data_IF_308359376194
#
_entry.id   IF_308359376194
#
_cell.length_a   1.000
_cell.length_b   1.000
_cell.length_c   1.000
_cell.angle_alpha   90.00
_cell.angle_beta   90.00
_cell.angle_gamma   90.00
#
_symmetry.space_group_name_H-M   'P 1'
#
loop_
_entity.id
_entity.type
_entity.pdbx_description
1 polymer ?
#
# COMPACT_ATOMS: atom_id res chain seq x y z
N UNK A 1 7.19 -2.09 -17.43
CA UNK A 1 6.11 -1.54 -16.32
C UNK A 1 6.24 -2.49 -15.23
N UNK A 2 6.60 -3.42 -15.30
CA UNK A 2 6.87 -4.15 -13.90
C UNK A 2 7.45 -4.08 -12.85
N UNK A 3 8.82 -3.57 -12.94
CA UNK A 3 9.68 -2.81 -12.41
C UNK A 3 9.46 -1.76 -11.69
N UNK A 4 8.53 -1.04 -11.61
CA UNK A 4 7.95 0.37 -10.91
C UNK A 4 6.64 0.13 -9.88
N UNK A 5 6.23 -0.75 -10.27
CA UNK A 5 5.81 -1.25 -8.94
C UNK A 5 5.82 -1.97 -7.68
N UNK A 6 7.29 -2.54 -7.51
CA UNK A 6 7.97 -2.52 -6.22
C UNK A 6 8.29 -1.02 -5.73
N UNK A 7 8.00 -0.02 -6.14
CA UNK A 7 8.59 1.73 -5.39
C UNK A 7 6.66 1.27 -5.27
N UNK A 8 6.47 2.31 -3.76
CA UNK A 8 5.32 2.50 -3.14
C UNK A 8 4.88 3.50 -3.51
N UNK A 9 3.53 4.11 -4.20
CA UNK A 9 3.10 5.23 -4.10
C UNK A 9 3.29 6.37 -3.11
N UNK A 10 4.29 7.50 -4.29
CA UNK A 10 4.70 8.47 -3.24
C UNK A 10 3.62 8.80 -2.21
N UNK A 11 2.54 9.19 -2.65
CA UNK A 11 1.31 10.27 -2.50
C UNK A 11 1.14 8.97 -0.71
N UNK A 12 0.62 7.95 -1.08
CA UNK A 12 -0.42 7.18 -0.44
C UNK A 12 0.81 5.71 0.39
N UNK A 13 1.11 5.83 -0.19
CA UNK A 13 2.32 4.08 0.35
C UNK A 13 1.83 3.04 -0.51
N UNK A 14 0.50 3.26 -1.28
CA UNK A 14 -0.48 1.77 -1.52
C UNK A 14 0.56 1.27 -2.91
N UNK A 15 0.49 0.50 -4.11
CA UNK A 15 0.66 -0.56 -4.65
C UNK A 15 0.79 0.96 -5.89
N UNK A 16 1.83 1.38 -6.44
CA UNK A 16 1.86 1.92 -7.27
C UNK A 16 1.56 1.12 -8.68
N UNK A 17 1.15 1.87 -9.49
CA UNK A 17 0.86 1.23 -10.98
C UNK A 17 1.75 1.63 -11.91
N UNK A 18 2.76 2.80 -11.76
CA UNK A 18 3.58 3.90 -12.95
C UNK A 18 4.20 5.25 -12.59
N UNK A 19 4.59 5.82 -13.45
CA UNK A 19 4.76 7.35 -13.44
C UNK A 19 3.39 7.68 -13.70
N UNK A 20 2.80 8.73 -13.21
CA UNK A 20 1.67 9.39 -13.33
C UNK A 20 1.80 10.62 -12.95
N UNK A 21 1.74 11.93 -13.94
CA UNK A 21 1.88 13.03 -14.00
C UNK A 21 2.83 13.71 -13.51
N UNK A 22 4.23 12.56 -13.96
CA UNK A 22 5.45 12.87 -13.31
C UNK A 22 6.22 12.48 -12.14
N UNK A 23 4.95 11.90 -11.21
CA UNK A 23 5.63 11.11 -10.33
C UNK A 23 5.05 9.49 -10.18
N UNK A 24 5.71 8.63 -9.04
CA UNK A 24 5.27 6.96 -8.83
C UNK A 24 4.11 7.21 -7.66
N UNK A 25 2.81 7.04 -8.66
CA UNK A 25 1.37 7.03 -8.26
C UNK A 25 0.93 5.50 -7.99
N UNK A 26 -0.48 5.53 -7.50
CA UNK A 26 -1.24 4.36 -7.98
C UNK A 26 -2.48 5.31 -8.41
N UNK A 27 -3.32 4.42 -9.16
CA UNK A 27 -4.58 4.63 -9.92
C UNK A 27 -5.56 5.57 -8.97
N UNK A 28 -5.40 5.46 -7.84
CA UNK A 28 -6.49 5.84 -7.47
C UNK A 28 -5.64 7.41 -7.06
N UNK A 29 -4.00 8.04 -6.99
CA UNK A 29 -3.77 8.98 -6.92
C UNK A 29 -4.11 9.50 -8.25
N UNK A 30 -3.85 9.16 -9.05
CA UNK A 30 -3.40 9.42 -10.14
C UNK A 30 -4.92 9.94 -10.68
N UNK A 31 -6.15 9.31 -10.58
CA UNK A 31 -7.63 9.53 -10.41
C UNK A 31 -7.92 10.34 -9.90
N UNK A 32 -7.43 10.49 -8.77
CA UNK A 32 -7.45 11.75 -7.94
C UNK A 32 -7.36 13.32 -8.40
N UNK A 33 -5.64 12.94 -8.98
CA UNK A 33 -5.20 14.61 -9.61
C UNK A 33 -5.64 14.61 -10.83
N UNK A 34 -6.55 13.77 -11.73
CA UNK A 34 -6.95 14.54 -12.84
C UNK A 34 -8.24 15.05 -12.63
N UNK A 35 -9.02 14.97 -11.48
CA UNK A 35 -10.44 15.37 -11.26
C UNK A 35 -9.71 16.57 -10.76
N UNK A 36 -9.31 16.42 -9.52
CA UNK A 36 -8.53 17.95 -9.08
C UNK A 36 -8.27 18.96 -10.11
N UNK A 37 -7.34 18.84 -11.62
CA UNK A 37 -6.99 19.30 -11.71
C UNK A 37 -8.63 19.90 -12.63
N UNK A 38 -8.55 19.35 -13.68
CA UNK A 38 -10.11 19.06 -14.63
C UNK A 38 -11.38 20.07 -14.09
N UNK A 39 -11.43 20.10 -12.58
CA UNK A 39 -12.85 20.83 -12.27
C UNK A 39 -12.22 21.93 -11.46
N UNK A 40 -11.37 22.34 -11.30
CA UNK A 40 -9.98 23.59 -10.84
C UNK A 40 -10.89 23.40 -9.01
N UNK A 41 -10.43 22.08 -8.70
CA UNK A 41 -11.52 21.86 -7.59
C UNK A 41 -10.90 22.62 -6.24
N UNK A 42 -11.65 23.10 -5.56
CA UNK A 42 -11.27 24.13 -4.07
C UNK A 42 -11.61 23.49 -3.00
N UNK A 43 -10.52 22.29 -2.52
CA UNK A 43 -10.61 21.42 -1.30
C UNK A 43 -10.37 22.22 0.18
N UNK A 44 -11.50 22.50 1.04
CA UNK A 44 -10.69 23.13 2.30
C UNK A 44 -10.24 21.42 2.92
N UNK A 45 -9.03 22.15 4.26
CA UNK A 45 -8.87 21.41 5.17
C UNK A 45 -9.85 21.36 6.67
N UNK A 46 -10.52 20.57 6.97
CA UNK A 46 -11.15 20.68 8.62
C UNK A 46 -9.95 20.86 9.84
N UNK A 47 -8.91 20.63 9.25
CA UNK A 47 -7.63 20.37 10.60
C UNK A 47 -6.59 21.26 10.28
N UNK A 48 -5.49 20.79 10.46
CA UNK A 48 -4.71 22.24 10.73
C UNK A 48 -3.79 21.94 9.24
N UNK A 49 -4.18 21.81 7.84
CA UNK A 49 -3.87 21.38 6.99
C UNK A 49 -2.42 20.37 6.53
N UNK A 50 -1.91 19.84 7.46
CA UNK A 50 -1.22 18.67 7.94
C UNK A 50 -1.35 17.54 7.65
N UNK A 51 -2.96 16.67 7.39
CA UNK A 51 -3.24 15.81 7.35
C UNK A 51 -2.32 14.54 6.64
N UNK A 52 -2.02 13.84 7.49
CA UNK A 52 -1.30 12.25 6.88
C UNK A 52 -1.88 11.61 5.56
N UNK A 53 -1.23 11.31 5.12
CA UNK A 53 -1.91 10.83 3.71
C UNK A 53 -1.12 9.13 3.59
N UNK A 54 -1.95 7.98 3.39
CA UNK A 54 -1.80 6.88 3.57
C UNK A 54 -2.81 5.77 2.73
N UNK A 55 -2.41 4.78 2.83
CA UNK A 55 -4.22 3.90 2.01
C UNK A 55 -4.71 3.60 2.05
N UNK A 56 -4.93 3.83 4.05
CA UNK A 56 -6.06 3.91 4.50
C UNK A 56 -7.13 5.38 5.10
N UNK A 57 -6.67 6.48 4.81
CA UNK A 57 -7.08 7.67 5.11
C UNK A 57 -7.27 8.49 4.12
N UNK A 58 -6.38 8.07 2.69
CA UNK A 58 -6.40 9.09 1.79
C UNK A 58 -6.97 9.77 0.90
N UNK A 59 -9.07 9.10 1.68
CA UNK A 59 -9.54 9.98 1.06
C UNK A 59 -10.39 11.15 2.31
N UNK A 60 -9.67 10.89 3.41
CA UNK A 60 -10.06 11.71 4.62
C UNK A 60 -10.25 13.27 4.54
N UNK A 61 -8.89 14.03 3.26
CA UNK A 61 -8.63 15.26 3.63
C UNK A 61 -8.13 15.22 2.07
N UNK A 62 -9.07 15.69 1.21
CA UNK A 62 -8.77 16.23 -0.39
C UNK A 62 -8.25 16.97 -0.52
N UNK A 63 -7.82 18.23 0.69
CA UNK A 63 -6.92 19.64 0.46
C UNK A 63 -5.51 18.87 0.50
N UNK A 64 -5.27 18.10 1.44
CA UNK A 64 -3.99 17.70 2.03
C UNK A 64 -3.34 16.68 1.20
N UNK A 65 -4.42 15.63 0.72
CA UNK A 65 -4.02 14.86 -0.75
C UNK A 65 -3.47 15.51 -2.04
N UNK A 66 -4.23 16.42 -2.32
CA UNK A 66 -3.97 17.68 -3.36
C UNK A 66 -2.97 18.05 -3.40
N UNK A 67 -2.80 19.18 -2.08
CA UNK A 67 -1.34 19.73 -1.60
C UNK A 67 -0.26 18.55 -1.83
N UNK A 68 -0.14 17.44 -1.30
CA UNK A 68 1.30 16.80 -1.36
C UNK A 68 1.36 16.04 -2.69
N UNK A 69 0.24 15.39 -3.38
CA UNK A 69 0.52 15.84 -5.04
C UNK A 69 1.12 16.83 -5.54
N UNK A 70 1.37 17.62 -5.47
CA UNK A 70 1.42 18.83 -6.16
C UNK A 70 2.82 19.41 -5.64
N UNK A 71 3.27 19.52 -4.21
CA UNK A 71 4.46 19.53 -3.53
C UNK A 71 5.31 18.37 -4.04
N UNK A 72 5.07 16.95 -4.50
CA UNK A 72 6.05 15.96 -5.01
C UNK A 72 6.13 16.66 -6.20
N UNK A 73 5.43 17.40 -7.24
CA UNK A 73 5.42 17.52 -8.32
C UNK A 73 4.82 17.23 -9.26
N UNK A 74 3.47 16.34 -8.84
CA UNK A 74 2.84 15.98 -10.01
C UNK A 74 2.23 17.45 -10.64
N UNK A 75 2.23 17.49 -11.89
CA UNK A 75 1.46 18.19 -12.98
C UNK A 75 1.07 17.92 -14.11
N UNK A 76 0.18 18.65 -14.79
CA UNK A 76 -0.64 18.52 -15.86
C UNK A 76 0.66 18.35 -17.53
N UNK A 77 1.77 19.14 -16.69
CA UNK A 77 2.40 19.51 -18.04
C UNK A 77 3.72 18.32 -18.24
N UNK A 78 3.50 17.71 -16.92
CA UNK A 78 4.80 16.27 -16.78
C UNK A 78 4.25 15.33 -18.07
N UNK A 79 2.88 14.85 -18.78
CA UNK A 79 2.49 14.26 -19.47
C UNK A 79 3.25 14.65 -21.10
N UNK A 80 3.56 15.63 -21.12
CA UNK A 80 3.87 16.20 -22.79
C UNK A 80 5.08 15.30 -22.61
N UNK A 81 6.07 15.08 -21.60
CA UNK A 81 7.21 14.58 -21.80
C UNK A 81 7.23 13.06 -21.92
N UNK A 82 5.81 12.39 -22.39
CA UNK A 82 5.65 11.03 -22.50
C UNK A 82 6.36 10.50 -22.80
N UNK A 83 7.74 10.30 -22.92
CA UNK A 83 9.25 9.85 -23.10
C UNK A 83 10.12 10.04 -21.86
N UNK A 84 10.26 9.33 -21.20
CA UNK A 84 10.96 9.55 -19.82
C UNK A 84 12.32 9.89 -20.42
N UNK A 85 13.56 10.87 -19.67
CA UNK A 85 14.53 11.12 -20.28
C UNK A 85 15.28 9.84 -19.92
N UNK A 86 16.91 9.58 -20.36
CA UNK A 86 17.53 8.46 -19.95
C UNK A 86 18.14 8.71 -18.34
N UNK A 87 18.32 10.19 -18.25
CA UNK A 87 18.36 10.62 -16.86
C UNK A 87 17.28 9.99 -15.48
N UNK A 88 16.30 10.22 -16.38
CA UNK A 88 14.91 10.16 -15.64
C UNK A 88 14.70 8.31 -15.30
N UNK A 89 15.01 7.54 -16.10
CA UNK A 89 14.87 6.53 -16.37
C UNK A 89 16.12 5.68 -15.34
N UNK A 90 17.03 6.00 -15.53
CA UNK A 90 18.39 5.67 -14.45
C UNK A 90 18.06 5.74 -13.06
N UNK A 91 17.59 6.73 -12.80
CA UNK A 91 17.23 7.57 -11.43
C UNK A 91 16.02 6.80 -10.89
N UNK A 92 15.29 6.23 -11.47
CA UNK A 92 14.19 5.09 -11.10
C UNK A 92 14.57 3.82 -11.02
N UNK A 93 15.47 3.52 -11.93
CA UNK A 93 16.35 2.61 -11.35
C UNK A 93 16.97 1.98 -10.18
N UNK A 94 17.61 3.16 -10.13
CA UNK A 94 18.42 3.83 -8.89
C UNK A 94 17.79 3.72 -7.34
N UNK A 95 16.90 4.15 -7.39
CA UNK A 95 15.73 3.96 -6.68
C UNK A 95 15.15 2.97 -6.65
N UNK A 96 14.82 1.87 -7.83
CA UNK A 96 13.77 0.51 -7.53
C UNK A 96 14.96 -0.61 -7.13
N UNK A 97 16.41 -0.60 -6.78
CA UNK A 97 17.22 -0.98 -6.91
C UNK A 97 17.77 -1.20 -5.14
N UNK A 98 17.74 0.69 -4.71
CA UNK A 98 17.91 0.60 -3.24
C UNK A 98 16.73 0.14 -2.46
N UNK A 99 15.43 0.43 -3.11
CA UNK A 99 13.86 0.05 -2.27
C UNK A 99 13.93 -1.77 -1.90
N UNK A 100 15.31 -2.06 -2.77
CA UNK A 100 14.94 -3.98 -2.86
C UNK A 100 16.05 -4.52 -2.04
N UNK A 101 16.95 -3.83 -2.19
CA UNK A 101 17.80 -4.03 -0.70
C UNK A 101 17.59 -3.75 0.55
N UNK A 102 16.56 -2.54 0.84
CA UNK A 102 15.72 -2.44 1.84
C UNK A 102 15.03 -3.35 2.62
N UNK A 103 14.31 -4.22 1.35
CA UNK A 103 13.38 -5.03 1.77
C UNK A 103 13.72 -6.38 2.80
N UNK A 104 15.08 -7.24 1.57
CA UNK A 104 16.27 -7.37 1.59
C UNK A 104 16.88 -7.85 3.10
N UNK A 105 16.76 -7.27 3.23
CA UNK A 105 17.91 -6.93 5.02
C UNK A 105 16.66 -6.59 6.29
N UNK A 106 15.45 -6.45 5.56
CA UNK A 106 14.89 -6.72 6.97
C UNK A 106 13.68 -8.24 6.98
N UNK A 107 13.92 -8.91 6.09
CA UNK A 107 13.13 -10.23 5.78
C UNK A 107 13.94 -11.43 6.42
N UNK A 108 14.51 -11.23 7.55
CA UNK A 108 14.66 -12.65 8.76
C UNK A 108 13.70 -13.03 9.75
N UNK A 109 12.40 -13.31 8.95
CA UNK A 109 11.54 -14.36 9.55
C UNK A 109 10.17 -14.76 8.15
N UNK A 110 10.88 -15.78 8.02
CA UNK A 110 10.35 -16.51 7.38
C UNK A 110 9.39 -17.45 8.41
N UNK A 111 7.80 -17.41 8.42
CA UNK A 111 7.03 -18.45 8.59
C UNK A 111 6.72 -19.02 7.69
N UNK A 112 7.39 -20.44 8.42
CA UNK A 112 7.49 -21.65 7.67
C UNK A 112 6.31 -22.25 7.23
N UNK A 113 5.81 -22.77 5.70
CA UNK A 113 4.38 -23.55 5.19
C UNK A 113 4.89 -24.98 5.64
N UNK A 114 4.34 -25.33 7.22
CA UNK A 114 4.42 -26.73 7.80
C UNK A 114 3.03 -27.71 6.57
N UNK A 115 3.86 -28.57 6.15
CA UNK A 115 2.87 -29.54 4.89
C UNK A 115 2.09 -30.35 5.53
N UNK A 116 0.85 -30.82 5.06
CA UNK A 116 -0.65 -31.16 5.28
C UNK A 116 0.15 -32.54 4.83
N UNK A 117 0.30 -33.80 5.88
CA UNK A 117 -0.09 -35.19 5.65
C UNK A 117 -1.18 -35.56 6.20
N UNK A 118 -2.00 -35.74 5.74
CA UNK A 118 -3.41 -36.93 5.21
C UNK A 118 -2.96 -38.32 5.70
N UNK A 119 -3.91 -39.09 6.22
CA UNK A 119 -5.27 -39.55 7.61
C UNK A 119 -4.70 -40.95 7.48
N UNK A 120 -5.31 -41.44 9.05
CA UNK A 120 -6.29 -43.19 8.88
C UNK A 120 -5.28 -43.87 9.92
N UNK A 121 -5.66 -44.53 10.70
CA UNK A 121 -7.16 -45.21 11.29
C UNK A 121 -6.84 -45.80 12.91
N UNK A 122 -7.83 -45.92 13.11
CA UNK A 122 -8.67 -46.95 14.26
C UNK A 122 -8.02 -47.10 15.41
N UNK A 123 -9.05 -46.50 16.83
CA UNK A 123 -9.61 -47.43 18.12
C UNK A 123 -8.18 -48.34 19.06
N UNK A 124 -7.98 -47.86 20.27
CA UNK A 124 -8.96 -48.44 21.33
C UNK A 124 -8.68 -47.70 22.96
N UNK A 125 -9.07 -47.34 23.52
CA UNK A 125 -9.42 -47.93 25.20
C UNK A 125 -8.57 -46.83 25.92
N UNK A 126 -9.24 -46.90 27.16
CA UNK A 126 -9.07 -46.84 28.40
C UNK A 126 -8.20 -45.46 28.68
N UNK A 127 -9.07 -44.90 29.79
CA UNK A 127 -10.23 -45.01 30.67
C UNK A 127 -9.61 -43.99 32.39
N UNK A 128 -11.27 -44.35 33.09
CA UNK A 128 -11.12 -43.42 34.17
C UNK A 128 -11.33 -41.51 34.27
N UNK A 129 -12.19 -40.68 34.75
CA UNK A 129 -13.83 -41.11 35.66
C UNK A 129 -14.36 -39.70 36.28
N UNK A 130 -14.89 -39.28 36.63
CA UNK A 130 -15.72 -38.40 37.85
C UNK A 130 -15.61 -37.27 37.69
N UNK A 131 -16.60 -36.63 37.63
CA UNK A 131 -18.20 -36.93 38.49
C UNK A 131 -18.80 -36.02 38.03
N UNK A 132 -20.60 -35.82 37.96
CA UNK A 132 -22.43 -35.30 37.60
C UNK A 132 -21.64 -33.62 38.13
N UNK A 133 -22.74 -33.25 37.17
CA UNK A 133 -23.72 -32.11 37.51
C UNK A 133 -24.21 -32.12 38.78
N UNK A 134 -24.80 -30.70 39.45
CA UNK A 134 -26.05 -30.29 40.44
C UNK A 134 -25.78 -28.87 40.25
N UNK A 135 -27.06 -28.16 39.33
CA UNK A 135 -27.48 -27.57 39.90
C UNK A 135 -27.42 -26.25 40.63
N UNK A 136 -27.98 -25.08 40.05
CA UNK A 136 -29.64 -24.22 40.49
C UNK A 136 -28.95 -22.27 40.60
N UNK A 137 -29.48 -21.38 40.08
CA UNK A 137 -30.58 -20.20 40.78
C UNK A 137 -29.78 -19.31 41.45
N UNK A 138 -29.43 -18.21 40.61
CA UNK A 138 -30.81 -16.90 40.23
C UNK A 138 -30.68 -16.38 39.44
#
# INVERSE_FOLDING_TARGET
>A
TAQIEVIPCKICGDKSSGIHYGVITCEGCKGFFRRSQQNNASYSCSRQRNCLIDRTNRNRCQHCRLQKCLALGMSRDAVKFGRMSKKQRDSLYAEVQKHQQSQEQSGGAKDEPEPLSRVYTTSVSSGLSDLDDISTLS
#
